data_IF_667563808118
#
_entry.id   IF_667563808118
#
_cell.length_a   1.000
_cell.length_b   1.000
_cell.length_c   1.000
_cell.angle_alpha   90.00
_cell.angle_beta   90.00
_cell.angle_gamma   90.00
#
_symmetry.space_group_name_H-M   'P 1'
#
loop_
_entity.id
_entity.type
_entity.pdbx_description
1 polymer ?
#
# COMPACT_ATOMS: atom_id res chain seq x y z
N UNK A 1 -4.56 17.27 -23.55
CA UNK A 1 -4.00 16.94 -21.99
C UNK A 1 -2.42 18.08 -21.92
N UNK A 2 -2.24 18.65 -21.34
CA UNK A 2 -0.50 19.74 -20.71
C UNK A 2 0.13 18.51 -20.32
N UNK A 3 1.40 18.88 -21.98
CA UNK A 3 2.32 17.72 -20.99
C UNK A 3 3.15 18.60 -19.87
N UNK A 4 2.88 17.94 -18.78
CA UNK A 4 3.70 18.72 -17.93
C UNK A 4 5.07 18.13 -17.38
N UNK A 5 6.49 18.52 -17.39
CA UNK A 5 7.97 17.91 -17.07
C UNK A 5 8.39 18.01 -15.04
N UNK A 6 8.80 17.30 -15.31
CA UNK A 6 9.88 17.00 -13.75
C UNK A 6 10.94 18.27 -13.98
N UNK A 7 10.43 18.82 -12.53
CA UNK A 7 11.90 19.94 -12.63
C UNK A 7 13.06 19.51 -12.23
N UNK A 8 14.25 20.05 -12.47
CA UNK A 8 15.76 19.65 -12.89
C UNK A 8 16.22 18.67 -11.72
N UNK A 9 15.65 18.61 -10.37
CA UNK A 9 16.06 17.85 -9.19
C UNK A 9 15.66 17.04 -9.38
N UNK A 10 14.28 16.96 -9.49
CA UNK A 10 13.54 15.79 -9.78
C UNK A 10 13.96 14.62 -11.33
N UNK A 11 14.64 15.37 -12.45
CA UNK A 11 15.24 14.97 -13.47
C UNK A 11 16.29 14.12 -12.83
N UNK A 12 17.29 15.10 -12.24
CA UNK A 12 18.77 14.02 -11.91
C UNK A 12 18.14 13.12 -10.75
N UNK A 13 17.09 12.58 -10.11
CA UNK A 13 16.82 11.20 -9.61
C UNK A 13 16.41 10.30 -10.46
N UNK A 14 16.28 10.48 -11.87
CA UNK A 14 15.67 9.74 -12.69
C UNK A 14 17.07 9.47 -13.52
N UNK A 15 18.32 10.52 -13.71
CA UNK A 15 19.27 10.18 -14.57
C UNK A 15 20.32 9.63 -13.39
N UNK A 16 20.28 9.86 -12.38
CA UNK A 16 20.65 8.13 -11.09
C UNK A 16 20.38 7.53 -11.41
N UNK A 17 19.26 7.49 -11.17
CA UNK A 17 18.46 5.42 -11.08
C UNK A 17 18.98 4.84 -12.59
N UNK A 18 18.46 5.64 -13.82
CA UNK A 18 19.50 5.34 -14.98
C UNK A 18 20.80 4.97 -15.15
N UNK A 19 21.62 5.51 -14.75
CA UNK A 19 23.04 5.74 -14.40
C UNK A 19 23.28 4.61 -13.81
N UNK A 20 22.97 3.99 -12.46
CA UNK A 20 23.23 2.78 -11.57
C UNK A 20 22.57 1.60 -11.76
N UNK A 21 21.42 1.39 -12.55
CA UNK A 21 20.59 0.43 -12.78
C UNK A 21 21.22 0.09 -14.25
N UNK A 22 22.00 0.90 -15.14
CA UNK A 22 21.62 0.57 -16.93
C UNK A 22 20.23 0.41 -17.46
N UNK A 23 19.07 0.94 -16.91
CA UNK A 23 17.61 1.13 -17.29
C UNK A 23 17.66 2.33 -17.66
N UNK A 24 17.47 2.48 -19.56
CA UNK A 24 17.16 3.72 -20.02
C UNK A 24 15.93 4.07 -20.28
N UNK A 25 14.93 3.16 -19.93
CA UNK A 25 13.36 3.62 -20.29
C UNK A 25 12.71 3.20 -19.28
N UNK A 26 12.18 3.40 -18.21
CA UNK A 26 10.95 3.78 -17.51
C UNK A 26 10.43 4.66 -16.29
N UNK A 27 9.73 4.52 -15.67
CA UNK A 27 8.04 5.28 -15.53
C UNK A 27 8.78 5.11 -14.16
N UNK A 28 9.03 6.08 -12.76
CA UNK A 28 9.33 5.60 -11.65
C UNK A 28 7.79 6.84 -10.66
N UNK A 29 7.05 5.59 -9.85
CA UNK A 29 6.22 5.94 -9.49
C UNK A 29 6.71 6.31 -7.58
N UNK A 30 5.58 5.62 -6.89
CA UNK A 30 5.37 5.31 -5.61
C UNK A 30 5.66 6.97 -4.89
N UNK A 31 5.97 6.27 -3.67
CA UNK A 31 6.03 7.73 -2.76
C UNK A 31 6.83 9.00 -2.98
N UNK A 32 8.19 8.95 -3.51
CA UNK A 32 8.61 9.72 -4.19
C UNK A 32 8.17 10.75 -4.94
N UNK A 33 7.42 10.25 -6.32
CA UNK A 33 6.63 11.17 -7.31
C UNK A 33 5.92 12.00 -6.60
N UNK A 34 5.50 12.18 -5.12
CA UNK A 34 4.53 13.10 -4.90
C UNK A 34 4.86 13.81 -3.39
N UNK A 35 6.27 13.56 -2.78
CA UNK A 35 6.95 13.26 -1.94
C UNK A 35 6.78 15.01 -1.07
N UNK A 36 7.75 15.98 -2.59
CA UNK A 36 7.46 17.49 -1.96
C UNK A 36 6.39 18.08 -1.60
N UNK A 37 5.10 17.78 -2.37
CA UNK A 37 3.49 17.77 -2.10
C UNK A 37 3.29 17.28 -0.73
N UNK A 38 3.44 15.65 -0.12
CA UNK A 38 3.20 15.40 0.85
C UNK A 38 4.06 16.28 2.10
N UNK A 39 5.27 16.73 1.97
CA UNK A 39 6.12 17.67 2.96
C UNK A 39 5.15 19.03 2.95
N UNK A 40 4.57 19.53 2.03
CA UNK A 40 3.97 20.48 2.43
C UNK A 40 2.67 20.54 2.55
N UNK A 41 1.97 19.46 2.86
CA UNK A 41 0.63 19.23 3.80
C UNK A 41 1.08 18.51 5.36
N UNK A 42 2.27 19.04 5.55
CA UNK A 42 3.31 18.58 6.65
C UNK A 42 3.09 16.87 6.94
N UNK A 43 2.90 16.18 5.97
CA UNK A 43 3.48 14.72 6.07
C UNK A 43 4.63 14.51 5.52
N UNK A 44 5.66 14.15 6.56
CA UNK A 44 6.92 13.69 6.53
C UNK A 44 7.11 12.42 6.35
N UNK A 45 7.65 11.57 5.45
CA UNK A 45 8.32 10.29 5.15
C UNK A 45 9.65 9.82 4.57
N UNK A 46 10.25 8.77 5.10
CA UNK A 46 11.70 8.40 4.16
C UNK A 46 11.26 7.84 3.11
N UNK A 47 11.88 8.05 1.72
CA UNK A 47 11.80 7.01 0.33
C UNK A 47 12.96 5.97 0.49
N UNK A 48 12.83 5.05 1.02
CA UNK A 48 13.51 3.64 1.40
C UNK A 48 13.22 3.07 0.01
N UNK A 49 12.34 3.19 -1.02
CA UNK A 49 12.16 2.38 -2.38
C UNK A 49 12.10 2.81 -3.41
N UNK A 50 12.16 2.92 -4.43
CA UNK A 50 11.88 3.31 -6.11
C UNK A 50 11.23 2.25 -6.29
N UNK A 51 9.55 2.57 -6.59
CA UNK A 51 8.72 2.00 -7.92
C UNK A 51 9.34 2.62 -8.94
N UNK A 52 9.95 1.36 -9.88
CA UNK A 52 9.57 1.51 -10.93
C UNK A 52 8.77 0.63 -12.02
N UNK A 53 8.29 0.94 -12.92
CA UNK A 53 7.42 0.13 -14.28
C UNK A 53 8.60 0.41 -15.18
N UNK A 54 8.17 -0.85 -16.04
CA UNK A 54 8.61 -1.11 -17.64
C UNK A 54 7.81 -1.75 -18.24
N UNK A 55 7.25 -0.75 -19.27
CA UNK A 55 6.72 -1.71 -20.44
C UNK A 55 7.13 -2.68 -21.07
N UNK A 56 6.69 -3.95 -21.17
CA UNK A 56 6.62 -5.32 -21.57
C UNK A 56 6.51 -6.20 -21.02
N UNK A 57 6.95 -7.33 -21.63
CA UNK A 57 6.40 -8.98 -21.51
C UNK A 57 7.55 -9.72 -20.65
N UNK A 58 6.75 -10.81 -20.86
CA UNK A 58 8.21 -12.44 -20.28
C UNK A 58 9.47 -11.97 -20.65
N UNK A 59 9.72 -11.76 -22.07
CA UNK A 59 11.05 -11.21 -22.66
C UNK A 59 12.04 -9.70 -22.11
N UNK A 60 11.09 -8.88 -22.19
CA UNK A 60 11.31 -7.47 -21.42
C UNK A 60 12.04 -7.59 -19.60
N UNK A 61 11.54 -8.71 -19.24
CA UNK A 61 11.55 -9.10 -17.65
C UNK A 61 12.92 -9.46 -17.26
N UNK A 62 13.31 -10.93 -18.50
CA UNK A 62 14.62 -11.66 -18.50
C UNK A 62 15.59 -11.01 -18.98
N UNK A 63 15.51 -9.62 -20.14
CA UNK A 63 16.68 -8.74 -20.07
C UNK A 63 16.60 -7.79 -19.30
N UNK A 64 16.00 -7.01 -18.52
CA UNK A 64 16.08 -6.06 -17.11
C UNK A 64 16.67 -7.10 -16.19
N UNK A 65 16.34 -8.50 -16.12
CA UNK A 65 17.29 -8.81 -14.94
C UNK A 65 18.55 -9.33 -15.53
N UNK A 66 18.92 -9.86 -16.62
CA UNK A 66 20.35 -9.68 -17.41
C UNK A 66 20.54 -8.05 -17.37
N UNK A 67 20.19 -7.08 -17.30
CA UNK A 67 21.11 -5.80 -17.05
C UNK A 67 20.96 -5.47 -15.82
N UNK A 68 19.89 -6.03 -14.64
CA UNK A 68 20.70 -5.56 -13.34
C UNK A 68 21.61 -6.98 -12.88
N UNK A 69 21.55 -7.83 -13.18
CA UNK A 69 23.07 -8.60 -12.89
C UNK A 69 24.38 -8.40 -13.57
N UNK A 70 24.09 -7.91 -14.79
CA UNK A 70 25.44 -6.92 -15.16
C UNK A 70 25.96 -5.76 -14.27
N UNK A 71 24.84 -5.22 -13.45
CA UNK A 71 25.16 -4.02 -12.79
C UNK A 71 25.18 -4.27 -11.06
N UNK A 72 25.72 -5.88 -11.07
CA UNK A 72 25.99 -5.94 -9.93
C UNK A 72 25.38 -5.88 -8.41
N UNK A 73 23.61 -5.57 -9.30
CA UNK A 73 22.69 -5.80 -8.36
C UNK A 73 22.23 -6.79 -7.20
N UNK A 74 22.45 -7.08 -6.29
CA UNK A 74 21.68 -8.25 -5.20
C UNK A 74 20.15 -8.14 -5.70
N UNK A 75 19.47 -9.42 -6.29
CA UNK A 75 18.65 -10.14 -6.47
C UNK A 75 17.92 -10.70 -5.04
N UNK A 76 17.09 -10.02 -4.53
CA UNK A 76 16.21 -9.90 -3.55
C UNK A 76 15.09 -10.94 -3.53
N UNK A 77 14.22 -10.51 -5.06
CA UNK A 77 13.31 -11.33 -5.36
C UNK A 77 12.74 -11.17 -6.81
N UNK A 78 12.31 -12.27 -7.89
CA UNK A 78 11.91 -12.42 -8.96
C UNK A 78 11.10 -13.10 -9.28
N UNK A 79 9.89 -12.36 -9.58
CA UNK A 79 8.43 -13.33 -9.35
C UNK A 79 7.50 -12.94 -10.13
N UNK A 80 6.51 -14.14 -10.67
CA UNK A 80 5.25 -13.50 -10.96
C UNK A 80 4.54 -12.62 -9.74
N UNK A 81 3.70 -11.70 -10.35
CA UNK A 81 2.70 -11.10 -8.89
C UNK A 81 1.03 -10.94 -10.42
N UNK A 82 0.43 -10.58 -8.89
CA UNK A 82 -0.71 -9.91 -9.69
C UNK A 82 -0.99 -8.70 -9.20
N UNK A 83 -1.52 -7.48 -10.39
CA UNK A 83 -1.78 -5.83 -10.20
C UNK A 83 -3.25 -5.64 -10.75
N UNK A 84 -4.46 -5.83 -10.15
CA UNK A 84 -5.91 -5.57 -10.24
C UNK A 84 -6.15 -7.42 -11.08
N UNK A 85 -6.11 -8.39 -10.81
CA UNK A 85 -6.15 -9.37 -11.19
C UNK A 85 -5.34 -9.90 -12.45
N UNK A 86 -4.78 -9.14 -13.16
CA UNK A 86 -3.92 -9.05 -13.99
C UNK A 86 -2.49 -9.48 -13.57
N UNK A 87 -2.13 -11.15 -14.40
CA UNK A 87 -0.35 -11.14 -14.15
C UNK A 87 0.60 -10.33 -15.05
N UNK A 88 1.28 -9.64 -13.47
CA UNK A 88 2.55 -8.87 -13.96
C UNK A 88 3.77 -9.66 -13.41
N UNK A 89 4.98 -9.14 -13.97
CA UNK A 89 6.39 -9.88 -13.60
C UNK A 89 6.47 -8.16 -12.58
N UNK A 90 7.35 -8.85 -11.22
CA UNK A 90 8.23 -7.84 -10.47
C UNK A 90 9.72 -8.34 -9.99
N UNK A 91 10.30 -7.54 -10.20
CA UNK A 91 11.77 -7.68 -9.72
C UNK A 91 12.19 -6.62 -8.65
N UNK A 92 12.41 -7.55 -7.12
CA UNK A 92 13.12 -6.56 -6.13
C UNK A 92 14.79 -6.50 -6.22
N UNK A 93 15.34 -5.74 -6.17
CA UNK A 93 16.71 -5.37 -6.58
C UNK A 93 17.30 -4.70 -4.96
N UNK A 94 18.60 -4.75 -4.53
CA UNK A 94 18.87 -3.55 -3.67
C UNK A 94 20.13 -3.75 -4.80
N UNK A 95 21.31 -2.30 -4.10
CA UNK A 95 22.57 -2.40 -4.66
C UNK A 95 23.00 -1.18 -3.38
N UNK A 96 23.75 -1.40 -2.50
CA UNK A 96 24.27 -0.36 -1.20
C UNK A 96 23.00 -0.31 -0.41
N UNK A 97 22.53 0.86 0.12
CA UNK A 97 21.31 1.31 0.92
C UNK A 97 20.03 1.75 -0.07
N UNK A 98 19.81 1.12 -1.35
CA UNK A 98 19.13 1.20 -2.16
C UNK A 98 18.22 0.27 -2.70
N UNK A 99 16.88 0.22 -3.06
CA UNK A 99 15.76 -0.80 -2.90
C UNK A 99 14.99 -0.54 -3.95
N UNK A 100 15.44 -0.55 -5.01
CA UNK A 100 14.23 -0.75 -6.83
C UNK A 100 12.89 -1.99 -6.48
N UNK A 101 11.45 -1.84 -6.80
CA UNK A 101 10.87 -2.82 -6.61
C UNK A 101 10.32 -2.42 -8.15
N UNK A 102 10.65 -3.20 -8.89
CA UNK A 102 10.66 -2.94 -10.30
C UNK A 102 9.44 -3.97 -11.18
N UNK A 103 8.44 -3.18 -11.52
CA UNK A 103 6.85 -4.05 -12.43
C UNK A 103 7.27 -4.26 -13.98
N UNK A 104 7.17 -4.75 -14.41
CA UNK A 104 6.93 -5.21 -15.83
C UNK A 104 5.53 -5.66 -16.05
N UNK A 105 4.97 -4.22 -16.93
CA UNK A 105 3.56 -3.91 -16.45
C UNK A 105 3.26 -4.21 -18.41
N UNK A 106 1.90 -4.14 -18.95
CA UNK A 106 1.87 -4.11 -20.80
C UNK A 106 1.51 -2.57 -20.65
N UNK A 107 0.96 -1.90 -20.06
CA UNK A 107 0.46 -0.53 -19.98
C UNK A 107 0.51 -0.13 -18.29
N UNK A 108 1.02 1.76 -18.64
CA UNK A 108 1.13 2.20 -17.17
C UNK A 108 -0.23 2.24 -16.57
N UNK A 109 -1.06 2.72 -17.37
CA UNK A 109 -2.56 3.07 -17.03
C UNK A 109 -3.18 1.88 -15.90
N UNK A 110 -2.36 0.83 -15.81
CA UNK A 110 -2.72 0.07 -15.18
C UNK A 110 -2.17 -0.18 -13.80
N UNK A 111 -1.55 0.94 -13.74
CA UNK A 111 -0.63 1.14 -12.08
C UNK A 111 -1.58 2.14 -11.56
N UNK A 112 -1.41 1.51 -10.06
CA UNK A 112 -2.38 2.83 -9.15
C UNK A 112 -3.72 2.12 -8.96
N UNK A 113 -4.20 2.00 -7.49
CA UNK A 113 -5.80 1.13 -7.05
C UNK A 113 -6.12 3.09 -6.71
N UNK A 114 -5.78 3.87 -6.20
CA UNK A 114 -6.30 4.95 -6.04
C UNK A 114 -5.35 6.25 -6.85
N UNK A 115 -6.46 7.41 -7.49
CA UNK A 115 -5.28 8.38 -8.09
C UNK A 115 -4.10 8.97 -7.26
N UNK A 116 -4.48 8.89 -6.22
CA UNK A 116 -2.37 9.83 -5.37
C UNK A 116 -1.66 8.72 -5.73
N UNK A 117 -1.61 7.72 -6.42
CA UNK A 117 -0.80 6.18 -6.55
C UNK A 117 -0.60 6.51 -8.16
N UNK A 118 -1.60 7.22 -8.58
CA UNK A 118 -1.00 6.97 -10.14
C UNK A 118 -0.25 8.26 -10.79
N UNK A 119 0.46 8.98 -10.20
CA UNK A 119 1.68 9.84 -10.20
C UNK A 119 3.16 9.35 -11.08
N UNK A 120 3.34 9.72 -12.47
CA UNK A 120 4.75 8.60 -12.78
C UNK A 120 5.70 9.53 -13.53
N UNK A 121 6.92 9.88 -13.16
CA UNK A 121 7.52 10.74 -13.85
C UNK A 121 8.71 9.68 -15.09
N UNK A 122 8.71 9.70 -16.58
CA UNK A 122 9.10 9.23 -17.19
C UNK A 122 10.49 9.55 -17.43
N UNK A 123 11.30 8.59 -17.30
CA UNK A 123 12.94 8.58 -18.50
C UNK A 123 12.97 7.78 -19.66
N UNK A 124 13.60 8.58 -20.60
CA UNK A 124 14.34 10.00 -20.09
C UNK A 124 13.70 11.21 -20.61
N UNK A 125 12.63 11.35 -21.00
CA UNK A 125 11.78 12.08 -21.23
C UNK A 125 11.51 13.49 -20.03
N UNK A 126 11.37 12.82 -18.72
CA UNK A 126 11.56 13.91 -17.85
C UNK A 126 9.61 14.65 -17.87
N UNK A 127 8.52 13.78 -18.58
CA UNK A 127 7.31 13.74 -18.46
C UNK A 127 6.70 13.63 -17.80
N UNK A 128 5.89 13.69 -16.95
CA UNK A 128 4.79 13.28 -15.63
C UNK A 128 3.70 13.16 -16.45
N UNK A 129 2.99 11.79 -15.96
CA UNK A 129 1.88 11.53 -15.95
C UNK A 129 1.12 11.42 -14.69
N UNK A 130 -0.11 11.89 -15.02
CA UNK A 130 -0.85 12.16 -13.97
C UNK A 130 -2.09 12.11 -14.59
N UNK A 131 -2.60 10.68 -15.14
CA UNK A 131 -4.18 10.85 -15.78
C UNK A 131 -5.47 11.20 -15.02
N UNK A 132 -5.24 11.19 -13.48
CA UNK A 132 -6.32 11.81 -12.62
C UNK A 132 -6.31 12.54 -11.81
N UNK A 133 -5.74 13.81 -12.02
CA UNK A 133 -5.11 14.87 -11.47
C UNK A 133 -4.73 14.83 -9.94
N UNK A 134 -3.92 13.98 -10.09
CA UNK A 134 -3.74 13.33 -8.33
C UNK A 134 -2.66 14.46 -7.77
N UNK A 135 -1.98 15.49 -8.26
CA UNK A 135 -1.48 16.45 -8.01
C UNK A 135 -2.25 17.36 -7.30
N UNK A 136 -3.04 17.99 -7.92
CA UNK A 136 -4.32 18.88 -7.55
C UNK A 136 -5.18 18.03 -6.31
N UNK A 137 -5.65 17.07 -6.94
CA UNK A 137 -6.14 15.90 -5.44
C UNK A 137 -5.05 15.89 -4.37
N UNK A 138 -4.61 15.57 -4.10
CA UNK A 138 -3.51 15.95 -3.17
C UNK A 138 -3.35 16.85 -2.37
N UNK A 139 -3.36 18.13 -3.17
CA UNK A 139 -3.63 19.56 -2.44
C UNK A 139 -4.82 19.28 -2.07
N UNK A 140 -5.57 19.45 -2.66
CA UNK A 140 -7.18 19.62 -2.24
C UNK A 140 -7.45 18.36 -0.95
N UNK A 141 -6.59 17.03 -0.35
CA UNK A 141 -6.94 15.95 0.38
C UNK A 141 -8.40 15.19 -0.59
N UNK A 142 -8.45 15.22 -1.74
CA UNK A 142 -9.31 14.40 -2.14
C UNK A 142 -8.67 13.12 -2.66
N UNK A 143 -9.16 12.19 -1.93
CA UNK A 143 -8.92 10.50 -2.27
C UNK A 143 -9.78 9.74 -2.92
N UNK A 144 -9.55 9.62 -4.25
CA UNK A 144 -10.71 8.46 -5.03
C UNK A 144 -9.94 6.87 -5.32
N UNK A 145 -10.80 6.17 -5.27
CA UNK A 145 -10.61 4.75 -6.07
C UNK A 145 -10.64 5.03 -7.84
N UNK A 146 -9.75 4.78 -8.02
CA UNK A 146 -10.28 4.15 -9.50
C UNK A 146 -9.78 3.20 -10.29
N UNK A 147 -10.11 2.30 -9.38
CA UNK A 147 -10.57 1.02 -9.79
C UNK A 147 -12.34 0.56 -8.73
N UNK A 148 -13.02 -0.24 -9.55
CA UNK A 148 -13.81 -0.90 -9.00
C UNK A 148 -14.00 -1.81 -7.62
N UNK A 149 -14.73 -2.15 -6.97
CA UNK A 149 -14.66 -3.05 -6.03
C UNK A 149 -14.57 -4.75 -6.65
N UNK A 150 -14.84 -5.03 -7.57
CA UNK A 150 -14.53 -5.68 -8.56
C UNK A 150 -12.84 -5.52 -9.24
N UNK A 151 -12.27 -4.56 -9.19
CA UNK A 151 -11.28 -4.70 -10.20
C UNK A 151 -10.11 -5.21 -9.32
N UNK A 152 -10.01 -5.57 -8.26
CA UNK A 152 -8.46 -5.82 -7.44
C UNK A 152 -9.24 -6.93 -6.21
N UNK A 153 -8.27 -7.24 -5.36
CA UNK A 153 -8.70 -8.59 -4.36
C UNK A 153 -8.78 -7.56 -3.17
N UNK A 154 -10.19 -7.87 -2.32
CA UNK A 154 -10.82 -6.81 -1.61
C UNK A 154 -9.83 -6.46 -0.31
N UNK A 155 -8.82 -7.63 -0.31
CA UNK A 155 -7.85 -6.97 1.64
C UNK A 155 -6.60 -6.40 0.73
N UNK A 156 -6.44 -6.57 -0.50
CA UNK A 156 -5.37 -5.20 -0.97
C UNK A 156 -5.87 -3.42 -0.89
N UNK A 157 -7.36 -3.91 -1.45
CA UNK A 157 -7.69 -2.70 -1.80
C UNK A 157 -7.93 -1.85 -0.41
N UNK A 158 -8.81 -3.30 0.21
CA UNK A 158 -8.80 -1.91 1.68
C UNK A 158 -7.99 -1.28 2.58
N UNK A 159 -6.50 -2.93 2.41
CA UNK A 159 -5.66 -2.25 3.63
C UNK A 159 -4.85 -0.92 2.71
N UNK A 160 -4.64 -1.03 1.21
CA UNK A 160 -4.20 0.00 0.68
C UNK A 160 -4.79 1.55 0.70
N UNK A 161 -6.09 1.51 0.67
CA UNK A 161 -6.83 2.51 1.17
C UNK A 161 -7.10 3.32 2.23
N UNK A 162 -6.96 2.55 3.36
CA UNK A 162 -6.91 2.35 4.68
C UNK A 162 -5.39 3.52 4.87
N UNK A 163 -4.32 2.84 4.78
CA UNK A 163 -3.33 3.12 4.40
C UNK A 163 -2.82 4.80 4.25
N UNK A 164 -3.35 5.42 2.72
CA UNK A 164 -3.31 6.37 2.37
C UNK A 164 -4.22 6.86 3.23
N UNK A 165 -5.53 6.72 3.62
CA UNK A 165 -6.03 7.68 4.49
C UNK A 165 -5.30 7.98 6.16
N UNK A 166 -4.72 7.45 6.55
CA UNK A 166 -4.06 7.61 7.65
C UNK A 166 -2.69 8.14 7.54
N UNK A 167 -2.02 7.81 6.32
CA UNK A 167 -0.69 8.72 6.23
C UNK A 167 -1.19 9.87 5.92
N UNK A 168 -1.81 10.21 5.02
CA UNK A 168 -2.72 11.64 4.81
C UNK A 168 -4.11 12.39 5.67
N UNK A 169 -4.05 11.89 6.44
CA UNK A 169 -5.32 12.04 7.28
C UNK A 169 -6.22 12.45 7.21
N UNK A 170 -6.28 11.50 5.87
CA UNK A 170 -8.39 11.60 5.25
C UNK A 170 -9.11 10.87 6.26
N UNK A 171 -10.58 11.54 6.54
CA UNK A 171 -11.41 11.03 7.17
C UNK A 171 -12.80 10.61 6.03
N UNK A 172 -11.94 9.00 5.86
CA UNK A 172 -12.76 8.23 5.18
C UNK A 172 -14.12 7.98 5.72
N UNK A 173 -14.87 8.84 6.61
CA UNK A 173 -15.87 8.95 7.61
C UNK A 173 -17.00 9.94 7.07
N UNK A 174 -16.34 10.64 7.07
CA UNK A 174 -16.79 11.97 6.26
C UNK A 174 -16.80 11.99 4.67
N UNK A 175 -15.91 11.35 4.21
CA UNK A 175 -16.14 11.69 2.79
C UNK A 175 -17.38 10.13 2.49
N UNK A 176 -18.22 10.54 1.64
CA UNK A 176 -19.57 9.59 1.17
C UNK A 176 -19.19 8.47 0.38
N UNK A 177 -18.22 8.69 -0.73
CA UNK A 177 -17.93 7.73 -1.43
C UNK A 177 -16.95 6.73 -0.94
N UNK A 178 -15.85 7.56 -0.15
CA UNK A 178 -14.90 6.59 0.73
C UNK A 178 -15.54 5.46 1.19
N UNK A 179 -16.36 5.76 2.62
CA UNK A 179 -17.00 5.06 3.41
C UNK A 179 -18.12 4.12 2.25
N UNK A 180 -18.73 4.51 1.52
CA UNK A 180 -19.72 3.59 0.52
C UNK A 180 -18.76 2.79 0.25
N UNK A 181 -17.80 2.99 -0.40
CA UNK A 181 -16.56 2.25 -0.94
C UNK A 181 -15.81 1.16 0.14
N UNK A 182 -15.82 1.37 1.42
CA UNK A 182 -15.02 0.42 2.57
C UNK A 182 -16.16 -0.28 2.80
N UNK A 183 -17.17 0.47 3.24
CA UNK A 183 -18.25 -1.08 3.46
C UNK A 183 -18.60 -2.18 2.58
N UNK A 184 -18.63 -1.53 1.07
CA UNK A 184 -18.93 -2.50 -0.10
C UNK A 184 -17.58 -3.43 -0.06
N UNK A 185 -16.42 -3.12 0.25
CA UNK A 185 -15.40 -3.93 0.36
C UNK A 185 -15.17 -4.67 1.52
N UNK A 186 -15.60 -4.14 2.45
CA UNK A 186 -15.98 -4.79 3.94
C UNK A 186 -17.13 -6.38 3.60
N UNK A 187 -18.16 -6.03 3.02
CA UNK A 187 -18.83 -6.94 2.63
C UNK A 187 -18.42 -8.46 1.82
N UNK A 188 -17.39 -7.62 0.76
CA UNK A 188 -16.96 -8.97 -0.29
C UNK A 188 -15.66 -9.37 0.54
N UNK A 189 -15.01 -8.62 1.50
CA UNK A 189 -13.78 -9.47 2.42
C UNK A 189 -14.81 -10.66 3.45
N UNK A 190 -15.69 -10.99 3.42
CA UNK A 190 -16.71 -11.59 4.62
C UNK A 190 -16.86 -12.95 3.20
N UNK A 191 -17.27 -12.79 2.22
CA UNK A 191 -18.04 -13.98 1.16
C UNK A 191 -16.36 -13.89 0.08
N UNK A 192 -14.90 -13.67 0.51
CA UNK A 192 -14.28 -14.02 -0.16
C UNK A 192 -13.45 -15.42 0.19
N UNK A 193 -13.70 -16.46 -1.03
CA UNK A 193 -13.17 -17.69 -0.78
C UNK A 193 -11.75 -18.18 -1.30
N UNK A 194 -10.95 -17.38 -2.01
CA UNK A 194 -9.99 -17.71 -2.62
C UNK A 194 -9.14 -18.21 -1.72
N UNK A 195 -8.36 -19.37 -1.90
CA UNK A 195 -7.45 -19.80 -0.99
C UNK A 195 -6.04 -20.30 -1.80
N UNK A 196 -5.90 -19.62 -2.52
CA UNK A 196 -4.50 -19.52 -3.23
C UNK A 196 -3.56 -18.29 -2.78
N UNK A 197 -2.46 -18.71 -3.10
CA UNK A 197 -0.89 -18.08 -2.05
C UNK A 197 -1.37 -17.08 -2.58
N UNK A 198 -1.47 -16.41 -3.84
CA UNK A 198 -1.93 -14.57 -3.61
C UNK A 198 -3.46 -14.61 -3.29
N UNK A 199 -4.18 -14.49 -3.66
CA UNK A 199 -5.80 -13.98 -3.37
C UNK A 199 -5.82 -14.44 -2.11
N UNK A 200 -5.65 -15.61 -1.62
CA UNK A 200 -5.73 -16.22 -0.38
C UNK A 200 -5.05 -15.58 0.83
N UNK A 201 -3.49 -16.30 0.62
CA UNK A 201 -2.88 -16.60 1.99
C UNK A 201 -2.23 -14.95 1.67
N UNK A 202 -1.69 -14.78 0.70
CA UNK A 202 -0.27 -12.88 0.60
C UNK A 202 -1.49 -11.76 1.05
N UNK A 203 -2.69 -11.60 0.27
CA UNK A 203 -3.72 -10.67 0.40
C UNK A 203 -4.12 -10.70 1.87
N UNK A 204 -4.25 -11.58 2.68
CA UNK A 204 -4.93 -11.72 3.54
C UNK A 204 -3.62 -11.37 4.61
N UNK A 205 -2.59 -12.22 4.72
CA UNK A 205 -1.50 -11.27 5.25
C UNK A 205 -0.99 -9.72 5.51
N UNK A 206 -1.37 -9.44 3.79
CA UNK A 206 -1.22 -8.04 4.19
C UNK A 206 -1.83 -7.09 4.70
N UNK A 207 -3.22 -7.44 4.75
CA UNK A 207 -4.31 -6.91 4.84
C UNK A 207 -3.93 -6.72 6.70
N UNK A 208 -4.16 -8.01 7.06
CA UNK A 208 -3.61 -7.87 8.77
C UNK A 208 -2.80 -7.16 9.33
N UNK A 209 -1.70 -7.09 8.78
CA UNK A 209 -0.59 -6.34 8.99
C UNK A 209 -1.01 -4.99 8.76
N UNK A 210 -0.97 -4.23 7.45
CA UNK A 210 -1.40 -3.19 7.09
C UNK A 210 -2.34 -2.45 8.07
N UNK A 211 -3.48 -2.90 7.94
CA UNK A 211 -4.80 -2.27 9.14
C UNK A 211 -4.47 -2.28 10.36
N UNK A 212 -3.14 -3.06 10.77
CA UNK A 212 -3.09 -2.70 12.08
C UNK A 212 -1.56 -1.81 12.29
N UNK A 213 -0.67 -1.73 10.84
CA UNK A 213 -0.57 -0.47 10.92
C UNK A 213 -0.72 0.19 10.96
N UNK A 214 -1.94 1.05 10.08
CA UNK A 214 -2.82 1.87 10.24
C UNK A 214 -3.09 2.35 11.34
N UNK A 215 -3.56 1.91 11.92
CA UNK A 215 -3.92 1.74 13.48
C UNK A 215 -2.96 2.96 14.58
N UNK A 216 -1.45 2.07 14.21
CA UNK A 216 -0.62 2.55 14.62
C UNK A 216 0.00 4.32 14.26
N UNK A 217 -0.49 4.34 12.73
CA UNK A 217 -0.10 5.60 12.62
C UNK A 217 -1.04 6.52 12.55
N UNK A 218 -2.35 6.14 13.28
CA UNK A 218 -3.20 7.09 13.15
C UNK A 218 -3.18 8.47 14.33
N UNK A 219 -2.98 9.40 13.67
CA UNK A 219 -3.27 10.61 15.01
C UNK A 219 -3.82 10.07 15.74
N UNK A 220 -5.11 9.70 15.85
CA UNK A 220 -6.22 9.35 17.29
C UNK A 220 -6.87 7.96 17.02
N UNK A 221 -6.28 7.06 17.38
CA UNK A 221 -6.20 5.62 17.31
C UNK A 221 -7.27 4.96 17.79
N UNK A 222 -7.81 5.40 18.85
CA UNK A 222 -9.21 4.92 19.54
C UNK A 222 -10.47 5.58 18.22
N UNK A 223 -10.62 6.66 17.71
CA UNK A 223 -11.60 7.03 16.93
C UNK A 223 -11.05 6.41 15.57
N UNK A 224 -9.78 5.91 15.19
CA UNK A 224 -9.54 5.30 13.75
C UNK A 224 -10.42 3.92 14.15
N UNK A 225 -10.17 3.01 14.94
CA UNK A 225 -10.79 2.07 15.22
C UNK A 225 -12.03 1.94 15.43
N UNK A 226 -12.78 3.18 15.88
CA UNK A 226 -14.29 3.23 15.59
C UNK A 226 -14.51 3.24 14.28
N UNK A 227 -13.83 4.19 13.63
CA UNK A 227 -14.00 4.55 11.91
C UNK A 227 -14.11 3.05 11.56
N UNK A 228 -13.10 2.59 11.85
CA UNK A 228 -13.09 1.24 11.03
C UNK A 228 -14.14 0.01 11.25
N UNK A 229 -14.72 0.27 12.56
CA UNK A 229 -15.44 -0.65 13.12
C UNK A 229 -16.75 -0.02 12.61
N UNK A 230 -17.54 1.06 12.43
CA UNK A 230 -18.15 1.94 11.51
C UNK A 230 -18.52 1.53 10.01
N UNK A 231 -17.38 1.07 9.07
CA UNK A 231 -17.82 0.54 7.83
C UNK A 231 -17.38 -0.68 7.79
N UNK A 232 -17.38 -1.43 8.98
CA UNK A 232 -17.62 -2.68 9.20
C UNK A 232 -16.34 -3.85 8.61
N UNK A 233 -14.75 -3.10 8.59
CA UNK A 233 -13.63 -3.64 7.87
C UNK A 233 -13.08 -4.13 9.45
N UNK A 234 -13.12 -4.03 9.94
CA UNK A 234 -12.21 -4.30 11.29
C UNK A 234 -13.43 -5.84 11.50
N UNK A 235 -14.20 -5.73 11.46
CA UNK A 235 -14.38 -7.71 12.04
C UNK A 235 -14.92 -8.41 10.51
N UNK A 236 -14.11 -7.37 9.33
CA UNK A 236 -14.77 -8.43 8.07
C UNK A 236 -13.22 -9.12 7.98
N UNK A 237 -11.95 -8.51 8.71
CA UNK A 237 -10.40 -8.57 8.73
C UNK A 237 -10.22 -9.63 9.86
N UNK A 238 -11.21 -9.15 10.93
CA UNK A 238 -11.04 -9.62 12.41
C UNK A 238 -12.13 -10.31 13.00
N UNK A 239 -13.50 -11.64 12.26
CA UNK A 239 -14.10 -11.65 12.92
C UNK A 239 -14.39 -12.04 13.91
N UNK A 240 -13.50 -12.13 15.08
CA UNK A 240 -13.17 -12.54 16.13
C UNK A 240 -13.44 -11.20 17.47
N UNK A 241 -13.01 -10.13 16.49
CA UNK A 241 -13.34 -8.35 17.31
C UNK A 241 -14.88 -7.66 16.80
N UNK A 242 -15.80 -8.98 16.44
CA UNK A 242 -17.34 -8.48 16.48
C UNK A 242 -17.64 -8.43 17.49
N UNK A 243 -18.21 -6.57 17.71
CA UNK A 243 -18.64 -6.02 18.84
C UNK A 243 -18.34 -5.69 20.19
N UNK A 244 -16.49 -6.08 19.58
CA UNK A 244 -16.01 -5.34 20.96
C UNK A 244 -15.80 -3.91 20.92
N UNK A 245 -16.21 -3.59 22.60
CA UNK A 245 -15.80 -2.13 22.82
C UNK A 245 -14.46 -1.88 23.27
N UNK A 246 -14.10 -0.64 22.27
CA UNK A 246 -12.94 -0.36 22.57
C UNK A 246 -12.61 0.87 23.47
N UNK A 247 -11.70 0.46 24.32
CA UNK A 247 -11.27 0.96 25.82
C UNK A 247 -11.15 3.11 25.31
N UNK A 248 -11.90 4.17 26.51
CA UNK A 248 -11.58 5.00 26.20
C UNK A 248 -10.42 5.71 26.50
N UNK A 249 -9.50 5.09 26.96
CA UNK A 249 -8.05 5.10 27.70
C UNK A 249 -7.31 4.86 26.52
N UNK A 250 -7.63 4.41 25.66
CA UNK A 250 -6.71 3.34 24.35
C UNK A 250 -5.47 3.98 23.66
N UNK A 251 -5.91 5.33 23.74
CA UNK A 251 -4.92 6.67 23.56
C UNK A 251 -3.72 6.88 24.31
N UNK A 252 -4.07 6.90 25.70
CA UNK A 252 -3.32 6.90 26.82
C UNK A 252 -2.27 5.37 26.71
N UNK A 253 -2.72 4.20 26.63
CA UNK A 253 -2.48 3.06 26.56
C UNK A 253 -1.23 2.73 25.71
N UNK A 254 -1.82 3.65 24.58
CA UNK A 254 -0.38 3.90 23.03
C UNK A 254 0.49 4.90 23.15
N UNK A 255 0.41 5.64 24.06
CA UNK A 255 0.93 7.04 23.82
C UNK A 255 2.79 7.31 23.23
N UNK A 256 3.00 6.33 24.50
CA UNK A 256 4.52 6.47 24.29
C UNK A 256 5.17 5.65 23.96
N UNK A 257 4.92 3.84 23.03
CA UNK A 257 5.57 3.04 22.04
C UNK A 257 4.20 2.22 21.43
N UNK A 258 3.93 2.93 20.23
CA UNK A 258 3.12 2.37 19.44
C UNK A 258 3.34 1.26 18.70
N UNK A 259 3.28 0.24 18.55
CA UNK A 259 3.64 -1.13 17.89
C UNK A 259 2.65 -2.24 17.55
N UNK A 260 2.97 -2.88 16.54
CA UNK A 260 1.67 -3.91 15.75
C UNK A 260 1.71 -5.30 16.98
N UNK A 261 2.43 -5.05 17.96
CA UNK A 261 2.39 -5.88 19.01
C UNK A 261 1.78 -5.65 19.49
N UNK A 262 1.59 -4.39 20.27
CA UNK A 262 1.14 -3.86 21.30
C UNK A 262 -0.69 -3.65 21.12
N UNK A 263 -0.85 -3.85 19.87
CA UNK A 263 -2.02 -3.50 19.13
C UNK A 263 -2.78 -4.54 19.07
N UNK A 264 -2.14 -6.10 19.02
CA UNK A 264 -2.12 -7.43 18.68
C UNK A 264 -2.65 -7.76 20.72
N UNK A 265 -1.64 -7.08 21.39
CA UNK A 265 -1.98 -7.55 22.54
C UNK A 265 -3.06 -6.67 23.46
N UNK A 266 -3.55 -5.86 23.17
CA UNK A 266 -4.90 -5.34 23.11
C UNK A 266 -6.07 -5.92 22.96
N UNK A 267 -6.15 -6.41 21.28
CA UNK A 267 -6.89 -6.95 20.81
C UNK A 267 -7.00 -8.42 22.03
N UNK A 268 -6.00 -9.23 21.52
CA UNK A 268 -5.71 -10.25 22.72
C UNK A 268 -6.35 -10.16 24.04
N UNK A 269 -6.27 -9.33 24.71
CA UNK A 269 -6.68 -8.71 26.00
C UNK A 269 -8.15 -8.71 26.24
N UNK A 270 -8.50 -8.23 24.90
CA UNK A 270 -9.96 -7.84 24.78
C UNK A 270 -10.96 -8.71 24.09
N UNK A 271 -10.28 -10.40 24.72
CA UNK A 271 -10.43 -11.86 23.87
C UNK A 271 -9.87 -12.90 24.49
N UNK A 272 -9.41 -12.19 25.90
CA UNK A 272 -9.27 -13.29 27.00
C UNK A 272 -10.63 -13.82 27.60
N UNK A 273 -11.44 -12.87 27.91
CA UNK A 273 -13.07 -13.76 28.27
C UNK A 273 -13.39 -14.99 27.33
N UNK A 274 -12.74 -14.89 25.99
CA UNK A 274 -13.69 -15.79 24.98
C UNK A 274 -12.64 -16.60 24.09
N UNK A 275 -12.34 -17.86 25.26
CA UNK A 275 -11.00 -18.61 24.72
C UNK A 275 -11.40 -18.87 23.43
N UNK A 276 -12.68 -19.50 22.32
CA UNK A 276 -12.39 -19.79 21.39
C UNK A 276 -11.78 -18.71 20.21
N UNK A 277 -12.46 -17.48 20.30
CA UNK A 277 -12.08 -16.40 19.74
C UNK A 277 -10.93 -16.07 19.88
N UNK A 278 -10.34 -15.96 20.90
CA UNK A 278 -8.99 -16.05 21.47
C UNK A 278 -7.60 -16.93 20.32
N UNK A 279 -8.12 -18.56 20.52
CA UNK A 279 -7.18 -19.32 19.78
C UNK A 279 -7.90 -18.73 18.30
N UNK A 280 -8.75 -18.53 17.62
CA UNK A 280 -9.00 -18.66 16.37
C UNK A 280 -8.01 -16.86 15.75
N UNK A 281 -7.53 -15.81 16.74
CA UNK A 281 -7.29 -14.44 16.65
C UNK A 281 -6.63 -15.27 16.62
N UNK A 282 -5.49 -16.05 17.12
CA UNK A 282 -3.60 -16.44 17.79
C UNK A 282 -3.67 -16.98 16.06
N UNK A 283 -4.31 -18.31 15.85
CA UNK A 283 -4.33 -18.49 14.82
C UNK A 283 -3.70 -17.63 13.74
N UNK A 284 -4.83 -16.54 13.20
CA UNK A 284 -4.95 -15.63 12.41
C UNK A 284 -3.79 -14.97 12.22
N UNK A 285 -2.77 -14.18 12.97
CA UNK A 285 -1.93 -14.13 13.49
C UNK A 285 -0.47 -14.87 13.36
N UNK A 286 -0.87 -15.55 13.07
CA UNK A 286 0.27 -16.80 13.31
C UNK A 286 1.10 -16.62 11.22
N UNK A 287 0.20 -16.17 10.78
CA UNK A 287 0.33 -15.40 8.93
C UNK A 287 1.07 -14.31 9.45
N UNK A 288 0.99 -13.40 9.76
CA UNK A 288 1.53 -12.15 9.96
C UNK A 288 3.33 -12.02 11.30
N UNK A 289 3.17 -13.37 11.59
CA UNK A 289 4.14 -13.55 12.67
C UNK A 289 5.45 -13.12 12.30
N UNK A 290 6.23 -13.55 11.06
CA UNK A 290 7.58 -13.25 10.11
C UNK A 290 7.72 -11.52 10.12
N UNK A 291 6.43 -10.57 9.89
CA UNK A 291 6.55 -9.25 9.83
C UNK A 291 6.47 -8.31 11.03
N UNK A 292 6.30 -9.44 12.39
CA UNK A 292 6.55 -9.03 13.85
C UNK A 292 7.70 -8.51 14.37
N UNK A 293 8.93 -9.26 13.64
CA UNK A 293 10.06 -9.34 14.08
C UNK A 293 10.88 -7.46 13.73
#
# INVERSE_FOLDING_TARGET
>A
MSITHVNRKQFFILQRIAKESGLNDFWLGGSITYKEIAEDLGVNFEVNDYDLAIIGDIKKFRSVLKILKSRRFSIIKSRSYYLKFNKVFQIIVSKKSIRYDIGIVKDINYLGHFNWESIFWHFPSGRIYDPYDSIESLRKRKLAPIVSINGENPFILASRLVNLCTRFNVDFCKDKNLFSFLKALSKKIKSWRHKDYFHGVYAREHAYFNILQAIIKSSNRYLFIKKLQKVGLLEAVFPELKKFVIPANLNKELKDDASVRKIIYLFERLLSDKPEKFKSFQERLKIINNRLT
#
